data_IF_226638788238
#
_entry.id   IF_226638788238
#
_cell.length_a   1.000
_cell.length_b   1.000
_cell.length_c   1.000
_cell.angle_alpha   90.00
_cell.angle_beta   90.00
_cell.angle_gamma   90.00
#
_symmetry.space_group_name_H-M   'P 1'
#
loop_
_entity.id
_entity.type
_entity.pdbx_description
1 polymer ?
#
# COMPACT_ATOMS: atom_id res chain seq x y z
N UNK A 1 4.94 -1.48 1.86
CA UNK A 1 3.87 -2.70 1.56
C UNK A 1 3.42 -2.80 0.33
N UNK A 2 3.73 -3.94 -0.13
CA UNK A 2 3.06 -4.79 -1.49
C UNK A 2 1.61 -4.25 -2.10
N UNK A 3 0.78 -5.13 -0.97
CA UNK A 3 -0.55 -4.91 -0.99
C UNK A 3 -1.19 -3.51 -0.80
N UNK A 4 -0.24 -2.69 -0.04
CA UNK A 4 -1.23 -1.15 -0.45
C UNK A 4 -0.59 -0.53 -1.62
N UNK A 5 0.39 -0.55 -1.96
CA UNK A 5 0.77 -0.24 -3.44
C UNK A 5 -0.06 -0.78 -4.67
N UNK A 6 -0.33 -2.46 -4.25
CA UNK A 6 -1.28 -2.51 -5.39
C UNK A 6 -2.99 -1.49 -4.92
N UNK A 7 -2.92 -1.42 -3.51
CA UNK A 7 -4.41 -0.61 -3.84
C UNK A 7 -4.46 0.92 -4.48
N UNK A 8 -2.93 1.41 -3.98
CA UNK A 8 -2.43 2.61 -4.65
C UNK A 8 -2.97 3.03 -6.02
N UNK A 9 -2.23 1.97 -7.09
CA UNK A 9 -2.24 1.60 -8.09
C UNK A 9 -3.70 1.10 -8.61
N UNK A 10 -4.27 0.59 -8.14
CA UNK A 10 -5.92 0.62 -8.78
C UNK A 10 -6.73 1.72 -8.17
N UNK A 11 -6.27 2.63 -7.28
CA UNK A 11 -6.78 3.68 -6.94
C UNK A 11 -6.43 5.05 -8.06
N UNK A 12 -5.57 4.99 -8.76
CA UNK A 12 -4.36 5.42 -9.58
C UNK A 12 -5.58 4.94 -11.01
N UNK A 13 -5.26 3.98 -11.49
CA UNK A 13 -6.48 3.44 -12.23
C UNK A 13 -7.77 4.23 -12.33
N UNK A 14 -8.29 3.81 -11.65
CA UNK A 14 -9.40 4.06 -10.99
C UNK A 14 -9.93 5.76 -11.49
N UNK A 15 -8.91 6.56 -10.78
CA UNK A 15 -8.78 7.90 -11.15
C UNK A 15 -8.22 8.90 -12.49
N UNK A 16 -8.05 7.93 -13.11
CA UNK A 16 -7.06 8.10 -14.71
C UNK A 16 -7.84 7.45 -15.69
N UNK A 17 -8.44 6.60 -15.77
CA UNK A 17 -9.53 5.29 -16.48
C UNK A 17 -8.62 4.41 -17.37
N UNK A 18 -7.18 4.69 -17.19
CA UNK A 18 -6.18 3.88 -18.22
C UNK A 18 -4.77 3.38 -16.88
N UNK A 19 -3.89 2.35 -17.84
CA UNK A 19 -2.70 2.32 -17.13
C UNK A 19 -2.20 3.39 -16.23
N UNK A 20 -1.25 3.48 -15.94
CA UNK A 20 -0.46 4.80 -14.82
C UNK A 20 0.76 4.29 -14.77
N UNK A 21 1.59 5.68 -14.43
CA UNK A 21 2.96 5.70 -14.40
C UNK A 21 3.16 5.63 -13.12
N UNK A 22 4.50 5.20 -12.86
CA UNK A 22 4.98 5.16 -11.49
C UNK A 22 4.49 6.13 -10.45
N UNK A 23 4.95 7.62 -11.27
CA UNK A 23 5.07 8.76 -10.88
C UNK A 23 3.32 9.17 -9.98
N UNK A 24 2.11 9.31 -10.98
CA UNK A 24 0.93 8.68 -11.21
C UNK A 24 0.23 7.93 -9.90
N UNK A 25 0.92 6.65 -9.11
CA UNK A 25 0.59 6.28 -8.23
C UNK A 25 1.43 6.63 -7.10
N UNK A 26 2.39 7.16 -6.72
CA UNK A 26 3.27 7.66 -6.30
C UNK A 26 2.52 9.11 -5.69
N UNK A 27 1.80 9.59 -6.90
CA UNK A 27 0.86 11.26 -6.35
C UNK A 27 -0.78 10.80 -5.61
N UNK A 28 -1.11 9.39 -5.92
CA UNK A 28 -2.16 8.78 -5.06
C UNK A 28 -2.00 8.14 -3.65
N UNK A 29 -0.59 7.70 -3.36
CA UNK A 29 0.07 7.30 -2.54
C UNK A 29 0.31 8.35 -1.53
N UNK A 30 1.02 9.72 -1.75
CA UNK A 30 0.85 11.33 -1.42
C UNK A 30 -0.28 11.37 -0.48
N UNK A 31 -1.23 11.56 -1.33
CA UNK A 31 -2.72 11.68 -0.86
C UNK A 31 -3.41 11.10 0.56
N UNK A 32 -2.76 9.83 0.45
CA UNK A 32 -3.56 8.68 1.14
C UNK A 32 -2.49 8.42 2.63
N UNK A 33 -0.97 7.89 1.75
CA UNK A 33 -0.39 7.67 2.83
C UNK A 33 1.05 7.84 2.88
N UNK A 34 1.39 9.29 2.44
CA UNK A 34 2.54 10.13 2.28
C UNK A 34 3.76 9.31 2.23
N UNK A 35 3.85 8.43 3.71
CA UNK A 35 5.51 7.94 4.02
C UNK A 35 5.31 6.78 3.46
N UNK A 36 4.46 6.24 2.54
CA UNK A 36 4.74 4.97 1.33
C UNK A 36 5.27 5.74 -0.21
N UNK A 37 4.97 6.90 -0.34
CA UNK A 37 5.11 7.16 -1.63
C UNK A 37 6.57 6.60 -2.09
N UNK A 38 8.03 7.20 -1.59
CA UNK A 38 9.14 6.88 -2.21
C UNK A 38 9.53 5.55 -2.21
N UNK A 39 8.59 4.59 -1.93
CA UNK A 39 8.97 2.90 -1.98
C UNK A 39 7.69 2.69 -2.80
N UNK A 40 7.15 3.39 -3.30
CA UNK A 40 5.85 2.88 -4.37
C UNK A 40 6.60 1.97 -5.14
N UNK A 41 7.97 2.39 -6.14
CA UNK A 41 8.38 2.18 -7.03
C UNK A 41 8.80 0.23 -7.36
N UNK A 42 9.89 -0.13 -5.55
CA UNK A 42 10.27 -0.43 -5.22
C UNK A 42 8.79 -1.91 -4.67
N UNK A 43 7.90 -1.53 -4.48
CA UNK A 43 6.50 -2.45 -4.09
C UNK A 43 6.12 -2.50 -5.53
N UNK A 44 6.29 -2.09 -6.87
CA UNK A 44 5.58 -2.34 -8.21
C UNK A 44 6.44 -3.07 -8.57
N UNK A 45 7.50 -2.88 -8.49
CA UNK A 45 8.72 -3.96 -9.02
C UNK A 45 8.61 -5.84 -8.55
N UNK A 46 7.99 -5.52 -7.19
CA UNK A 46 7.73 -7.13 -6.34
C UNK A 46 6.42 -7.65 -6.92
N UNK A 47 5.58 -6.69 -7.45
CA UNK A 47 3.97 -7.49 -7.75
C UNK A 47 4.20 -7.48 -8.90
N UNK A 48 5.41 -6.88 -9.42
CA UNK A 48 5.08 -7.32 -11.30
C UNK A 48 6.24 -8.68 -11.09
N UNK A 49 7.06 -9.09 -10.33
CA UNK A 49 7.72 -10.22 -10.20
C UNK A 49 6.86 -11.34 -10.07
N UNK A 50 5.71 -11.10 -9.41
CA UNK A 50 4.71 -12.60 -9.07
C UNK A 50 3.38 -12.40 -10.26
N UNK A 51 3.39 -11.66 -11.15
CA UNK A 51 2.45 -11.49 -12.06
C UNK A 51 1.06 -10.97 -12.16
N UNK A 52 0.94 -9.92 -10.46
CA UNK A 52 0.15 -9.73 -10.56
C UNK A 52 -0.31 -8.34 -11.15
N UNK A 53 0.90 -7.47 -11.58
CA UNK A 53 0.49 -6.35 -12.69
C UNK A 53 1.30 -6.84 -13.81
N UNK A 54 1.38 -6.06 -14.80
CA UNK A 54 2.43 -5.62 -16.02
C UNK A 54 2.39 -4.72 -15.75
N UNK A 55 4.04 -4.57 -16.88
CA UNK A 55 4.55 -3.44 -17.21
C UNK A 55 4.46 -3.03 -19.04
N UNK A 56 4.00 -1.88 -19.60
CA UNK A 56 4.41 -1.72 -21.14
C UNK A 56 5.08 -0.28 -20.93
N UNK A 57 5.62 -0.69 -22.30
CA UNK A 57 6.20 0.82 -22.81
C UNK A 57 4.77 2.05 -23.18
N UNK A 58 4.64 2.74 -22.56
CA UNK A 58 3.93 4.13 -23.75
C UNK A 58 4.53 4.86 -24.27
N UNK A 59 4.64 5.01 -25.70
CA UNK A 59 4.88 5.92 -26.18
C UNK A 59 4.70 7.22 -26.52
N UNK A 60 2.90 7.55 -26.34
CA UNK A 60 2.98 8.98 -25.93
C UNK A 60 3.36 9.56 -24.55
N UNK A 61 3.42 9.05 -23.38
CA UNK A 61 4.22 9.18 -22.37
C UNK A 61 5.65 9.29 -22.35
N UNK A 62 6.18 8.69 -23.19
CA UNK A 62 7.64 8.10 -22.99
C UNK A 62 8.19 7.51 -22.01
N UNK A 63 7.38 6.95 -21.37
CA UNK A 63 7.95 5.87 -20.11
C UNK A 63 6.94 4.45 -19.62
N UNK A 64 7.27 3.85 -18.46
CA UNK A 64 6.27 2.48 -18.40
C UNK A 64 5.04 2.95 -18.06
N UNK A 65 4.38 2.20 -18.41
CA UNK A 65 2.91 2.65 -17.22
C UNK A 65 2.52 0.85 -16.81
N UNK A 66 1.50 0.63 -15.88
CA UNK A 66 1.31 -0.18 -15.23
C UNK A 66 -0.10 -0.45 -15.34
N UNK A 67 -0.25 -1.76 -15.20
CA UNK A 67 -1.76 -2.51 -15.06
C UNK A 67 -1.54 -3.79 -14.40
N UNK A 68 -3.01 -3.56 -13.66
CA UNK A 68 -2.79 -4.88 -12.94
C UNK A 68 -3.25 -6.14 -14.10
N UNK A 69 -2.92 -6.84 -14.05
CA UNK A 69 -3.54 -8.06 -14.67
C UNK A 69 -4.79 -8.92 -14.72
N UNK A 70 -4.69 -8.97 -13.09
CA UNK A 70 -5.96 -9.34 -12.81
C UNK A 70 -6.70 -8.73 -11.50
N UNK A 71 -7.41 -8.03 -11.67
CA UNK A 71 -8.40 -7.26 -10.48
C UNK A 71 -8.73 -8.40 -9.49
N UNK A 72 -8.08 -8.88 -8.30
CA UNK A 72 -7.98 -9.54 -7.20
C UNK A 72 -8.04 -8.63 -5.59
N UNK A 73 -9.35 -9.35 -4.71
CA UNK A 73 -9.06 -8.52 -3.48
C UNK A 73 -7.92 -8.90 -2.75
N UNK A 74 -7.82 -7.65 -2.21
CA UNK A 74 -6.59 -7.70 -1.17
C UNK A 74 -6.45 -9.05 -0.27
N UNK A 75 -7.28 -9.36 -0.07
CA UNK A 75 -7.50 -10.44 1.22
C UNK A 75 -7.17 -11.73 -0.05
N UNK A 76 -7.66 -12.05 -0.77
CA UNK A 76 -7.15 -13.19 -1.98
C UNK A 76 -5.81 -12.70 -1.95
N UNK A 77 -5.24 -11.48 -2.39
CA UNK A 77 -3.73 -11.67 -2.75
C UNK A 77 -3.14 -12.02 -1.49
N UNK A 78 -3.43 -11.68 -0.29
CA UNK A 78 -2.85 -11.92 1.02
C UNK A 78 -2.96 -13.83 1.11
N UNK A 79 -3.55 -14.06 0.94
CA UNK A 79 -3.52 -15.66 0.73
C UNK A 79 -3.09 -16.55 -0.02
N UNK A 80 -2.94 -16.03 -1.27
CA UNK A 80 -2.24 -16.43 -2.56
C UNK A 80 -0.34 -15.98 -2.46
N UNK A 81 -0.23 -14.96 -1.83
CA UNK A 81 0.76 -14.58 -1.72
C UNK A 81 1.31 -14.08 -0.40
N UNK A 82 1.45 -15.05 0.41
CA UNK A 82 1.70 -14.88 1.97
C UNK A 82 2.59 -13.90 2.32
N UNK A 83 3.38 -14.04 1.36
CA UNK A 83 5.25 -13.12 1.60
C UNK A 83 4.75 -11.94 1.31
N UNK A 84 3.86 -11.63 0.25
CA UNK A 84 2.85 -10.37 0.10
C UNK A 84 2.81 -9.23 1.45
N UNK A 85 2.48 -10.17 2.63
CA UNK A 85 1.64 -9.73 3.58
C UNK A 85 2.76 -10.04 4.87
N UNK A 86 3.77 -11.11 4.93
CA UNK A 86 4.88 -11.41 6.33
C UNK A 86 5.67 -9.96 6.01
N UNK A 87 5.58 -9.88 5.45
CA UNK A 87 6.81 -8.54 5.05
C UNK A 87 6.12 -7.29 5.70
N UNK A 88 5.03 -7.40 5.52
CA UNK A 88 4.32 -5.87 6.22
C UNK A 88 4.34 -6.17 7.79
N UNK A 89 5.86 -5.74 8.18
CA UNK A 89 6.10 -4.99 9.65
C UNK A 89 5.06 -4.37 10.51
N UNK A 90 4.47 -3.13 9.59
CA UNK A 90 3.22 -2.06 10.33
C UNK A 90 2.01 -3.38 10.16
N UNK A 91 1.50 -4.09 8.95
CA UNK A 91 0.66 -4.35 9.40
C UNK A 91 0.55 -5.58 10.45
N UNK A 92 1.29 -6.43 11.07
CA UNK A 92 1.63 -7.52 11.79
C UNK A 92 1.33 -6.67 12.86
N UNK A 93 2.17 -5.08 13.64
CA UNK A 93 2.06 -4.06 14.48
C UNK A 93 0.69 -3.74 15.12
N UNK A 94 0.34 -3.58 13.69
CA UNK A 94 -0.74 -2.98 13.55
C UNK A 94 -1.87 -4.09 14.61
N UNK A 95 -2.04 -4.61 13.67
CA UNK A 95 -3.12 -6.64 13.97
C UNK A 95 -2.58 -6.49 15.51
N UNK A 96 -1.54 -7.24 15.89
CA UNK A 96 -1.00 -7.80 16.91
C UNK A 96 -1.49 -6.55 18.23
N UNK A 97 -1.40 -5.57 17.95
CA UNK A 97 -1.28 -3.97 19.23
C UNK A 97 -3.00 -4.16 19.04
N UNK A 98 -3.80 -4.15 18.12
CA UNK A 98 -5.37 -4.14 18.43
C UNK A 98 -5.60 -5.36 19.22
N UNK A 99 -5.12 -6.82 18.91
CA UNK A 99 -5.76 -8.05 19.75
C UNK A 99 -7.29 -8.41 18.51
N UNK A 100 -6.96 -8.34 17.46
CA UNK A 100 -8.44 -8.39 16.68
C UNK A 100 -8.33 -8.63 15.20
N UNK A 101 -9.10 -9.37 14.47
CA UNK A 101 -8.60 -9.03 12.99
C UNK A 101 -8.90 -7.48 12.28
N UNK A 102 -8.16 -7.01 11.42
CA UNK A 102 -8.33 -5.93 10.79
C UNK A 102 -8.07 -5.63 9.42
N UNK A 103 -8.66 -5.49 8.61
CA UNK A 103 -8.80 -4.66 7.02
C UNK A 103 -7.70 -4.36 6.57
N UNK A 104 -7.08 -4.08 5.58
CA UNK A 104 -6.32 -3.44 4.68
C UNK A 104 -6.51 -2.22 5.04
N UNK A 105 -8.05 -1.57 4.77
CA UNK A 105 -8.26 -0.16 4.72
C UNK A 105 -8.47 0.09 6.59
N UNK A 106 -8.28 -0.21 7.06
CA UNK A 106 -8.23 -0.13 8.89
C UNK A 106 -6.85 0.38 8.74
N UNK A 107 -6.08 -0.37 8.29
CA UNK A 107 -4.59 -0.22 8.83
C UNK A 107 -4.21 1.20 8.06
N UNK A 108 -4.72 1.23 7.01
CA UNK A 108 -4.16 2.48 6.17
C UNK A 108 -4.29 3.81 6.92
N UNK A 109 -5.90 3.64 7.28
CA UNK A 109 -6.89 4.70 8.30
C UNK A 109 -5.85 5.20 9.82
N UNK A 110 -5.68 3.84 10.07
CA UNK A 110 -4.54 3.76 11.61
C UNK A 110 -3.34 4.37 11.34
N UNK A 111 -2.66 4.26 10.08
CA UNK A 111 -0.89 4.44 9.93
C UNK A 111 -1.47 5.81 9.70
N UNK A 112 -2.32 6.36 8.77
CA UNK A 112 -2.43 8.08 8.52
C UNK A 112 -2.52 8.73 9.77
N UNK A 113 -3.89 8.33 10.57
CA UNK A 113 -3.91 8.95 12.07
C UNK A 113 -2.81 8.73 12.80
N UNK A 114 -1.60 7.96 12.94
CA UNK A 114 -0.75 7.90 13.77
C UNK A 114 0.21 9.05 13.08
N UNK A 115 0.28 8.56 11.76
CA UNK A 115 1.34 9.60 10.85
C UNK A 115 1.24 11.05 10.91
N UNK A 116 -0.40 11.52 11.57
CA UNK A 116 -0.48 12.68 11.05
C UNK A 116 -0.79 13.22 9.55
N UNK A 117 -0.55 12.38 8.33
CA UNK A 117 -0.44 12.71 7.07
C UNK A 117 1.24 13.40 7.09
N UNK A 118 1.84 13.22 7.87
CA UNK A 118 3.45 12.98 7.79
C UNK A 118 3.76 12.19 6.58
N UNK A 119 4.86 12.56 5.94
CA UNK A 119 5.65 10.93 5.33
C UNK A 119 6.83 10.82 5.76
N UNK A 120 6.88 11.28 7.55
CA UNK A 120 7.80 10.37 8.01
C UNK A 120 7.14 8.73 8.69
N UNK A 121 7.92 8.25 8.21
CA UNK A 121 7.63 7.03 8.98
C UNK A 121 7.50 6.72 10.30
N UNK A 122 6.76 6.53 11.77
CA UNK A 122 6.27 6.33 12.61
C UNK A 122 7.03 4.99 12.39
N UNK A 123 7.69 4.62 13.93
CA UNK A 123 8.54 3.51 14.61
C UNK A 123 7.59 2.48 14.67
N UNK A 124 7.63 1.07 14.96
CA UNK A 124 6.96 -0.10 15.65
C UNK A 124 6.57 0.65 17.20
N UNK A 125 7.33 1.16 17.90
CA UNK A 125 6.89 1.51 19.68
C UNK A 125 6.39 2.46 19.75
N UNK A 126 6.12 3.72 18.30
CA UNK A 126 5.68 4.69 18.25
C UNK A 126 4.31 4.23 17.61
N UNK A 127 4.01 3.50 17.08
CA UNK A 127 2.54 2.16 16.30
C UNK A 127 1.88 1.86 17.84
N UNK A 128 2.64 1.22 18.38
CA UNK A 128 2.62 0.44 19.82
C UNK A 128 1.87 1.81 20.75
N UNK A 129 2.72 2.08 21.28
CA UNK A 129 2.23 3.36 22.13
C UNK A 129 0.67 3.98 21.92
N UNK A 130 0.99 4.33 20.56
CA UNK A 130 -0.10 4.89 20.02
C UNK A 130 -1.85 4.43 19.93
N UNK A 131 -1.48 3.17 19.84
CA UNK A 131 -2.61 2.34 19.51
C UNK A 131 -3.24 2.08 20.98
N UNK A 132 -1.99 1.70 22.49
CA UNK A 132 -2.47 1.92 23.95
C UNK A 132 -3.79 2.57 24.03
N UNK A 133 -2.73 4.22 23.46
CA UNK A 133 -3.59 4.99 23.75
C UNK A 133 -5.32 5.25 23.32
N UNK A 134 -5.22 4.73 22.13
CA UNK A 134 -6.12 4.26 21.31
C UNK A 134 -7.60 3.25 22.79
N UNK A 135 -6.61 2.66 22.51
CA UNK A 135 -7.85 1.40 23.74
C UNK A 135 -7.73 1.63 25.03
N UNK A 136 -7.29 2.75 25.55
CA UNK A 136 -7.81 3.39 26.96
C UNK A 136 -8.96 4.57 26.84
N UNK A 137 -9.36 4.53 25.83
CA UNK A 137 -10.61 5.71 25.29
C UNK A 137 -12.03 4.83 25.04
#
# INVERSE_FOLDING_TARGET
MPLMVYMFLKNAIEKYGRPVTTSEVEDVAKNILPMCADHVVHHLVELYSKGIISREWDQEKRTFVWRIVEDRPVEELAEKYPDLYLDSLYYHTVREALGRKVTMNDVIKILYRISKGSARRPTIKEIKSRLEEIKEK
#
